data_IF_593740201030
#
_entry.id   IF_593740201030
#
_cell.length_a   1.000
_cell.length_b   1.000
_cell.length_c   1.000
_cell.angle_alpha   90.00
_cell.angle_beta   90.00
_cell.angle_gamma   90.00
#
_symmetry.space_group_name_H-M   'P 1'
#
loop_
_entity.id
_entity.type
_entity.pdbx_description
1 polymer ?
#
# COMPACT_ATOMS: atom_id res chain seq x y z
N UNK A 1 -1.62 9.00 -13.71
CA UNK A 1 -2.81 7.76 -13.69
C UNK A 1 -3.55 7.55 -15.00
N UNK A 2 -4.06 6.73 -15.18
CA UNK A 2 -4.45 6.65 -16.51
C UNK A 2 -5.82 5.11 -15.92
N UNK A 3 -6.84 5.48 -16.10
CA UNK A 3 -7.86 4.35 -15.63
C UNK A 3 -8.52 3.85 -16.76
N UNK A 4 -9.19 2.61 -17.09
CA UNK A 4 -10.01 2.38 -17.97
C UNK A 4 -9.76 0.58 -17.81
N UNK A 5 -10.98 -0.09 -18.80
CA UNK A 5 -11.09 -1.44 -18.80
C UNK A 5 -9.97 -2.27 -19.37
N UNK A 6 -9.63 -3.36 -18.91
CA UNK A 6 -8.56 -4.45 -19.66
C UNK A 6 -8.90 -4.64 -21.08
N UNK A 7 -7.69 -4.13 -21.98
CA UNK A 7 -7.94 -3.57 -23.18
C UNK A 7 -9.20 -2.69 -24.13
N UNK A 8 -9.35 -1.69 -23.23
CA UNK A 8 -9.75 -0.57 -23.26
C UNK A 8 -8.65 0.73 -23.41
N UNK A 9 -9.82 2.03 -24.05
CA UNK A 9 -9.07 3.39 -23.90
C UNK A 9 -9.23 3.52 -22.54
N UNK A 10 -8.06 4.13 -22.28
CA UNK A 10 -7.67 4.60 -20.74
C UNK A 10 -8.04 5.95 -20.70
N UNK A 11 -8.69 6.50 -19.43
CA UNK A 11 -8.64 7.53 -19.28
C UNK A 11 -8.08 8.58 -18.17
N UNK A 12 -7.52 10.00 -18.36
CA UNK A 12 -6.11 10.42 -16.74
C UNK A 12 -7.60 10.55 -15.81
N UNK A 13 -6.81 9.69 -14.90
CA UNK A 13 -7.76 10.24 -13.91
C UNK A 13 -6.84 10.85 -12.41
N UNK A 14 -5.34 10.76 -12.77
CA UNK A 14 -4.93 11.89 -11.63
C UNK A 14 -3.75 12.22 -12.19
N UNK A 15 -3.15 13.28 -11.97
CA UNK A 15 -1.80 13.71 -12.51
C UNK A 15 -1.19 14.38 -11.11
N UNK A 16 0.10 14.81 -12.07
CA UNK A 16 1.47 15.46 -10.18
C UNK A 16 2.65 14.37 -10.66
N UNK A 17 3.62 15.34 -10.33
CA UNK A 17 5.29 14.60 -10.29
C UNK A 17 5.22 13.62 -10.12
N UNK A 18 4.65 13.08 -8.91
CA UNK A 18 4.56 11.98 -8.01
C UNK A 18 3.49 11.40 -7.57
N UNK A 19 3.49 10.00 -7.83
CA UNK A 19 2.13 9.28 -7.30
C UNK A 19 2.44 8.02 -6.68
N UNK A 20 2.05 7.58 -5.45
CA UNK A 20 2.40 6.35 -5.07
C UNK A 20 1.22 5.30 -5.59
N UNK A 21 1.59 3.86 -5.18
CA UNK A 21 0.78 2.62 -5.65
C UNK A 21 -0.58 3.13 -5.51
N UNK A 22 -1.54 2.70 -6.44
CA UNK A 22 -2.72 2.82 -5.94
C UNK A 22 -2.94 2.11 -5.33
N UNK A 23 -4.62 1.97 -4.47
CA UNK A 23 -5.27 0.74 -3.93
C UNK A 23 -6.56 0.90 -4.53
N UNK A 24 -7.58 -0.23 -3.88
CA UNK A 24 -9.24 0.03 -4.75
C UNK A 24 -9.84 -0.07 -3.74
N UNK A 25 -10.60 0.35 -3.41
CA UNK A 25 -11.81 -0.03 -2.61
C UNK A 25 -13.26 -0.85 -3.50
N UNK A 26 -13.88 -1.11 -2.65
CA UNK A 26 -15.08 -1.93 -3.31
C UNK A 26 -16.30 -1.92 -4.35
N UNK A 27 -15.72 -0.41 -4.66
CA UNK A 27 -16.88 0.48 -5.79
C UNK A 27 -15.64 0.75 -6.86
N UNK A 28 -15.11 -0.15 -6.76
CA UNK A 28 -14.20 0.10 -7.89
C UNK A 28 -13.15 1.35 -7.95
N UNK A 29 -13.25 2.28 -7.32
CA UNK A 29 -12.21 3.53 -7.17
C UNK A 29 -11.06 3.23 -6.43
N UNK A 30 -10.58 3.93 -6.94
CA UNK A 30 -8.71 4.28 -7.32
C UNK A 30 -8.54 5.06 -5.95
N UNK A 31 -7.98 4.97 -5.08
CA UNK A 31 -7.14 5.93 -4.41
C UNK A 31 -5.51 6.12 -4.36
N UNK A 32 -5.15 7.22 -4.67
CA UNK A 32 -3.45 7.84 -4.49
C UNK A 32 -3.32 8.64 -4.25
N UNK A 33 -2.16 8.76 -3.53
CA UNK A 33 -1.44 9.87 -2.98
C UNK A 33 -0.79 10.28 -4.04
N UNK A 34 -1.24 11.75 -4.58
CA UNK A 34 -0.35 12.90 -5.67
C UNK A 34 0.87 13.60 -5.31
N UNK A 35 1.62 14.00 -5.56
CA UNK A 35 2.80 14.59 -5.14
C UNK A 35 2.72 14.52 -3.38
N UNK A 36 2.89 13.24 -2.56
CA UNK A 36 3.06 12.55 -1.37
C UNK A 36 2.07 13.42 -0.11
N UNK A 37 1.33 14.88 -0.74
CA UNK A 37 0.43 15.21 0.37
C UNK A 37 -0.69 15.05 0.07
N UNK A 38 -1.44 14.76 -0.79
CA UNK A 38 -2.94 15.01 -1.94
C UNK A 38 -3.51 13.49 -1.84
N UNK A 39 -4.23 12.99 -1.00
CA UNK A 39 -5.26 12.10 -1.30
C UNK A 39 -6.20 12.01 -2.31
N UNK A 40 -6.34 11.56 -2.97
CA UNK A 40 -7.46 11.46 -4.50
C UNK A 40 -7.90 10.42 -4.63
N UNK A 41 -9.59 9.93 -4.43
CA UNK A 41 -10.09 8.91 -5.10
C UNK A 41 -10.80 9.44 -6.16
N UNK A 42 -10.43 8.34 -7.24
CA UNK A 42 -10.51 8.47 -8.87
C UNK A 42 -11.69 7.31 -8.87
N UNK A 43 -12.97 7.70 -9.21
CA UNK A 43 -13.71 6.37 -9.58
C UNK A 43 -14.49 6.73 -11.16
N UNK A 44 -14.41 6.07 -11.74
CA UNK A 44 -14.93 6.09 -13.40
C UNK A 44 -16.64 6.22 -13.42
N UNK A 45 -17.23 7.40 -13.62
CA UNK A 45 -18.53 7.90 -13.96
C UNK A 45 -18.97 6.79 -15.11
N UNK A 46 -20.60 5.90 -15.04
CA UNK A 46 -20.39 5.38 -15.91
C UNK A 46 -21.17 5.95 -17.17
N UNK A 47 -21.70 6.88 -16.69
CA UNK A 47 -22.39 8.15 -17.43
C UNK A 47 -21.82 8.81 -18.87
N UNK A 48 -20.61 9.37 -18.48
CA UNK A 48 -19.98 10.05 -19.21
C UNK A 48 -18.71 9.40 -19.49
N UNK A 49 -18.42 8.28 -18.63
CA UNK A 49 -17.00 7.81 -19.12
C UNK A 49 -15.67 8.53 -18.50
N UNK A 50 -15.94 9.50 -17.89
CA UNK A 50 -14.97 10.44 -17.31
C UNK A 50 -14.47 10.10 -15.86
N UNK A 51 -13.21 9.75 -15.55
CA UNK A 51 -13.49 9.86 -13.69
C UNK A 51 -13.53 10.89 -12.87
N UNK A 52 -14.21 10.44 -12.19
CA UNK A 52 -14.41 11.51 -11.39
C UNK A 52 -13.90 12.15 -10.03
N UNK A 53 -13.07 12.73 -10.07
CA UNK A 53 -11.61 13.23 -8.62
C UNK A 53 -12.34 13.90 -7.69
N UNK A 54 -11.79 12.92 -6.71
CA UNK A 54 -12.64 13.57 -5.32
C UNK A 54 -11.45 13.40 -4.43
N UNK A 55 -11.72 14.88 -3.59
CA UNK A 55 -10.28 14.62 -3.05
C UNK A 55 -10.91 14.38 -1.53
N UNK A 56 -10.03 13.34 -0.88
CA UNK A 56 -10.15 13.11 0.46
C UNK A 56 -9.56 14.00 1.57
N UNK A 57 -10.76 13.98 2.28
CA UNK A 57 -9.79 15.47 3.64
C UNK A 57 -9.01 14.32 3.98
N UNK A 58 -7.47 14.74 4.30
CA UNK A 58 -6.60 14.51 5.03
C UNK A 58 -6.32 14.99 6.12
N UNK A 59 -6.88 16.00 6.65
CA UNK A 59 -6.12 16.86 7.64
C UNK A 59 -6.23 16.91 8.81
N UNK A 60 -7.35 15.57 9.57
CA UNK A 60 -6.57 14.84 10.73
C UNK A 60 -5.37 14.23 11.19
N UNK A 61 -4.59 13.62 9.71
CA UNK A 61 -3.58 12.82 9.26
C UNK A 61 -2.88 13.99 9.43
N UNK A 62 -2.75 15.09 8.87
CA UNK A 62 -1.43 15.68 8.56
C UNK A 62 -1.43 16.80 9.79
N UNK A 63 -2.54 17.45 10.53
CA UNK A 63 -2.31 17.59 12.47
C UNK A 63 -1.53 16.71 13.32
N UNK A 64 -1.41 15.15 13.23
CA UNK A 64 -0.78 14.27 14.05
C UNK A 64 0.09 13.59 13.66
N UNK A 65 0.19 13.76 12.23
CA UNK A 65 1.73 13.11 11.67
C UNK A 65 2.36 13.77 10.87
N UNK A 66 2.59 15.12 10.90
CA UNK A 66 3.06 15.76 9.90
C UNK A 66 4.21 14.96 8.81
N UNK A 67 4.22 15.07 7.30
CA UNK A 67 5.52 14.63 6.48
C UNK A 67 4.37 14.25 5.85
N UNK A 68 5.47 14.06 4.59
CA UNK A 68 5.19 12.88 3.16
C UNK A 68 4.11 11.54 3.45
N UNK A 69 3.54 11.69 2.45
CA UNK A 69 2.30 10.17 2.61
C UNK A 69 3.16 9.84 1.36
N UNK A 70 3.89 8.59 1.77
CA UNK A 70 5.10 7.93 0.39
C UNK A 70 4.20 6.34 0.39
N UNK A 71 3.04 5.85 0.85
CA UNK A 71 2.91 4.84 0.24
C UNK A 71 1.07 4.79 1.42
N UNK A 72 -0.26 4.40 0.46
CA UNK A 72 -1.60 4.61 1.19
C UNK A 72 -1.81 3.53 0.67
N UNK A 73 -2.44 2.48 1.34
CA UNK A 73 -3.33 1.38 1.15
C UNK A 73 -4.82 1.24 2.14
N UNK A 74 -5.65 0.65 1.49
CA UNK A 74 -6.75 0.75 1.96
C UNK A 74 -6.96 -0.47 2.37
N UNK A 75 -7.76 -0.95 3.18
CA UNK A 75 -8.14 -1.94 4.27
C UNK A 75 -8.82 -2.93 2.69
N UNK A 76 -9.33 -4.24 2.69
CA UNK A 76 -9.95 -5.04 1.82
C UNK A 76 -11.45 -4.55 1.83
N UNK A 77 -12.27 -4.14 3.10
CA UNK A 77 -13.32 -3.82 3.52
C UNK A 77 -13.66 -2.43 3.50
N UNK A 78 -12.32 -1.87 2.71
CA UNK A 78 -12.66 0.04 2.20
C UNK A 78 -12.46 0.72 3.77
N UNK A 79 -12.55 0.58 4.81
CA UNK A 79 -12.68 0.89 6.23
C UNK A 79 -11.73 1.86 7.11
N UNK A 80 -10.64 1.47 6.37
CA UNK A 80 -9.20 1.95 7.01
C UNK A 80 -8.15 2.39 5.98
N UNK A 81 -7.08 2.84 6.03
CA UNK A 81 -6.26 3.45 5.08
C UNK A 81 -4.85 3.05 6.19
N UNK A 82 -3.93 2.41 5.59
CA UNK A 82 -2.78 2.13 6.30
C UNK A 82 -1.76 3.28 5.67
N UNK A 83 -0.63 4.00 5.70
CA UNK A 83 0.17 4.72 5.22
C UNK A 83 1.57 4.72 5.83
N UNK A 84 2.52 4.90 4.55
CA UNK A 84 3.93 4.97 5.40
C UNK A 84 3.99 6.70 5.04
N UNK A 85 4.14 7.60 6.31
CA UNK A 85 4.17 8.55 6.76
C UNK A 85 6.04 8.94 7.56
N UNK A 86 6.99 9.89 6.93
CA UNK A 86 8.05 9.61 7.90
C UNK A 86 8.98 8.14 8.41
N UNK A 87 8.60 7.44 7.37
CA UNK A 87 9.02 5.68 7.64
C UNK A 87 8.41 5.17 8.63
N UNK A 88 7.01 5.34 9.05
CA UNK A 88 6.31 4.90 9.74
C UNK A 88 5.04 4.38 9.07
N UNK A 89 4.90 3.29 9.96
CA UNK A 89 3.22 3.00 9.77
C UNK A 89 1.89 4.18 10.63
N UNK A 90 1.11 4.39 9.92
CA UNK A 90 -0.04 5.16 10.31
C UNK A 90 -1.08 4.75 9.74
N UNK A 91 -1.71 4.29 10.78
CA UNK A 91 -3.24 4.03 10.11
C UNK A 91 -4.03 5.13 10.75
N UNK A 92 -4.97 5.27 9.87
CA UNK A 92 -6.61 5.88 10.07
C UNK A 92 -8.12 5.09 9.36
N UNK A 93 -8.91 5.26 9.91
CA UNK A 93 -10.39 5.07 9.56
C UNK A 93 -10.47 5.66 8.55
N UNK A 94 -11.34 5.40 7.33
CA UNK A 94 -11.85 5.89 6.44
C UNK A 94 -13.44 6.06 6.12
N UNK A 95 -14.00 7.76 6.50
CA UNK A 95 -14.99 8.00 6.89
C UNK A 95 -15.80 8.49 5.18
N UNK A 96 -17.00 8.25 4.86
CA UNK A 96 -18.02 9.00 4.04
C UNK A 96 -18.39 10.05 5.11
N UNK A 97 -18.33 11.27 4.50
CA UNK A 97 -19.36 12.52 4.62
C UNK A 97 -20.47 12.20 4.47
N UNK A 98 -21.15 13.40 5.45
CA UNK A 98 -23.20 13.22 5.15
C UNK A 98 -23.30 14.22 3.44
N UNK A 99 -21.96 14.89 3.12
CA UNK A 99 -22.03 15.33 1.35
C UNK A 99 -21.35 14.50 0.42
N UNK A 100 -21.16 13.06 0.89
CA UNK A 100 -19.82 12.28 -0.24
C UNK A 100 -18.76 12.32 -0.36
N UNK A 101 -18.47 12.94 0.22
CA UNK A 101 -16.46 13.01 0.29
C UNK A 101 -16.03 12.12 1.32
N UNK A 102 -14.63 11.68 1.87
CA UNK A 102 -14.12 10.91 2.52
C UNK A 102 -13.61 11.92 2.83
N UNK A 103 -12.90 11.14 4.14
CA UNK A 103 -11.69 11.87 5.05
C UNK A 103 -11.18 10.56 5.62
N UNK A 104 -9.83 10.93 6.31
CA UNK A 104 -8.99 10.51 6.94
C UNK A 104 -9.31 10.93 8.43
N UNK A 105 -9.95 9.77 9.48
CA UNK A 105 -10.01 10.23 10.26
C UNK A 105 -9.12 9.30 11.77
N UNK A 106 -9.26 9.75 12.88
CA UNK A 106 -8.92 8.79 13.83
C UNK A 106 -7.01 8.44 13.75
N UNK A 107 -5.91 9.04 13.22
CA UNK A 107 -4.95 8.55 12.92
C UNK A 107 -3.73 8.26 14.14
N UNK A 108 -3.42 7.06 13.67
CA UNK A 108 -2.28 6.59 15.01
C UNK A 108 -1.00 5.79 14.66
N UNK A 109 -0.27 5.43 15.06
CA UNK A 109 0.60 5.03 14.57
C UNK A 109 0.78 3.51 15.22
N UNK A 110 1.35 2.69 14.18
CA UNK A 110 1.60 1.32 14.46
C UNK A 110 2.63 0.82 14.58
N UNK A 111 3.15 -0.63 15.10
CA UNK A 111 4.39 -1.17 14.83
C UNK A 111 5.86 -0.25 15.66
N UNK A 112 5.33 0.69 16.49
CA UNK A 112 6.88 1.39 16.98
C UNK A 112 8.19 1.10 17.18
N UNK A 113 8.49 -0.66 17.30
CA UNK A 113 9.67 -1.14 17.67
C UNK A 113 10.20 -1.33 15.82
N UNK A 114 9.63 -1.04 14.76
CA UNK A 114 9.74 -0.48 13.14
C UNK A 114 10.92 0.95 13.34
N UNK A 115 10.64 1.22 14.49
CA UNK A 115 11.47 3.43 13.99
C UNK A 115 10.50 3.58 13.15
N UNK A 116 11.67 4.34 12.37
CA UNK A 116 11.68 5.17 11.01
C UNK A 116 12.11 4.75 9.45
N UNK A 117 11.95 2.77 9.61
CA UNK A 117 12.55 2.12 8.75
C UNK A 117 11.28 1.65 7.29
N UNK A 118 10.25 2.54 7.52
CA UNK A 118 9.26 1.26 6.34
C UNK A 118 9.61 2.19 5.43
N UNK A 119 9.34 1.30 3.92
CA UNK A 119 9.19 1.95 2.90
C UNK A 119 8.34 1.60 2.38
N UNK A 120 7.16 0.76 1.94
CA UNK A 120 6.08 0.17 1.17
C UNK A 120 5.35 -0.63 2.33
N UNK A 121 4.00 -0.51 2.69
CA UNK A 121 3.27 -1.80 3.45
C UNK A 121 1.82 -2.08 2.34
N UNK A 122 1.33 -3.20 2.84
CA UNK A 122 0.43 -3.91 2.12
C UNK A 122 -0.22 -4.73 3.26
N UNK A 123 -1.42 -4.70 3.49
CA UNK A 123 -2.40 -4.89 3.83
C UNK A 123 -2.15 -7.09 3.59
N UNK A 124 -2.39 -7.94 4.40
CA UNK A 124 -2.18 -8.89 4.34
C UNK A 124 -3.75 -9.56 4.52
N UNK A 125 -4.13 -9.23 5.72
CA UNK A 125 -5.78 -9.49 6.33
C UNK A 125 -6.03 -8.27 6.74
N UNK A 126 -7.87 -8.50 7.04
CA UNK A 126 -8.10 -7.05 7.54
C UNK A 126 -7.52 -6.48 9.04
N UNK A 127 -6.83 -7.50 9.80
CA UNK A 127 -5.68 -6.93 10.90
C UNK A 127 -4.22 -7.34 10.83
N UNK A 128 -3.80 -7.21 9.77
CA UNK A 128 -2.26 -7.13 10.03
C UNK A 128 -1.68 -6.67 8.32
N UNK A 129 -0.81 -5.93 8.38
CA UNK A 129 0.32 -5.38 8.04
C UNK A 129 1.05 -5.55 7.37
N UNK A 130 2.01 -6.23 6.26
CA UNK A 130 3.19 -6.66 6.03
C UNK A 130 3.65 -5.13 5.23
N UNK A 131 4.99 -5.31 5.67
CA UNK A 131 6.06 -3.64 5.61
C UNK A 131 7.16 -4.22 5.04
N UNK A 132 7.71 -3.57 4.36
CA UNK A 132 9.05 -3.36 3.92
C UNK A 132 9.90 -2.52 4.72
N UNK A 133 11.24 -2.85 4.94
CA UNK A 133 12.21 -1.94 5.92
C UNK A 133 13.71 -1.49 5.20
N UNK A 134 14.01 0.06 5.36
CA UNK A 134 15.54 0.13 5.80
C UNK A 134 16.65 -0.76 6.57
N UNK A 135 15.87 -1.18 7.37
CA UNK A 135 16.76 -2.18 8.10
C UNK A 135 17.25 -3.73 7.49
N UNK A 136 18.60 -3.77 6.88
CA UNK A 136 18.74 -4.71 6.49
C UNK A 136 18.59 -5.97 6.71
N UNK A 137 19.10 -6.23 8.60
CA UNK A 137 18.78 -7.02 9.48
C UNK A 137 17.12 -7.98 8.99
N UNK A 138 16.47 -6.94 9.10
CA UNK A 138 14.83 -7.13 8.61
C UNK A 138 14.22 -6.50 8.12
N UNK A 139 14.05 -6.93 6.76
CA UNK A 139 13.84 -5.96 5.58
C UNK A 139 12.39 -6.20 5.25
N UNK A 140 11.60 -7.34 6.07
CA UNK A 140 10.09 -7.09 5.80
C UNK A 140 9.93 -7.82 7.45
N UNK A 141 8.50 -7.00 8.01
CA UNK A 141 7.95 -7.75 9.16
C UNK A 141 6.35 -7.23 9.01
N UNK A 142 5.85 -7.68 9.97
CA UNK A 142 4.31 -7.91 10.10
C UNK A 142 4.39 -7.39 11.11
N UNK A 143 2.62 -6.67 10.79
CA UNK A 143 2.56 -5.11 11.62
C UNK A 143 0.99 -5.43 12.22
N UNK A 144 0.30 -6.02 13.30
CA UNK A 144 -0.96 -6.04 14.01
C UNK A 144 -1.25 -4.81 14.46
N UNK A 145 -2.61 -4.59 13.73
CA UNK A 145 -3.63 -3.36 14.22
C UNK A 145 -3.16 -2.93 16.16
N UNK A 146 -2.83 -4.31 17.13
CA UNK A 146 -2.17 -3.56 18.39
C UNK A 146 -1.35 -3.06 18.34
N UNK A 147 -0.78 -2.99 17.43
CA UNK A 147 1.05 -2.63 17.47
C UNK A 147 1.83 -3.89 17.34
N UNK A 148 1.73 -5.16 17.60
CA UNK A 148 2.38 -5.60 18.08
C UNK A 148 3.29 -6.22 16.14
N UNK A 149 4.62 -6.22 16.10
CA UNK A 149 5.34 -6.91 15.69
C UNK A 149 6.15 -8.04 15.61
N UNK A 150 6.48 -8.54 13.95
CA UNK A 150 6.83 -10.12 13.82
C UNK A 150 7.71 -9.51 12.83
N UNK A 151 9.31 -10.41 12.69
CA UNK A 151 9.92 -9.93 11.23
C UNK A 151 9.80 -11.80 9.92
N UNK A 152 9.68 -11.21 8.82
CA UNK A 152 9.87 -12.18 8.20
C UNK A 152 11.34 -12.81 8.07
N UNK A 153 11.52 -14.10 7.68
CA UNK A 153 12.78 -14.48 7.40
C UNK A 153 13.55 -13.84 6.34
N UNK A 154 14.29 -13.48 6.80
CA UNK A 154 15.43 -12.87 5.49
C UNK A 154 16.26 -12.71 4.64
N UNK A 155 16.57 -14.32 4.65
CA UNK A 155 17.29 -15.12 3.64
C UNK A 155 16.75 -15.04 2.37
N UNK A 156 17.57 -14.75 1.92
CA UNK A 156 17.63 -14.60 -0.13
C UNK A 156 17.28 -13.53 -0.88
N UNK A 157 16.89 -12.35 0.52
CA UNK A 157 16.55 -11.02 -0.02
C UNK A 157 17.74 -10.40 0.14
N UNK A 158 17.99 -8.83 -0.96
CA UNK A 158 18.64 -8.25 -1.12
C UNK A 158 17.79 -7.04 -1.20
N UNK A 159 18.64 -6.24 -0.61
CA UNK A 159 17.88 -5.02 -0.07
C UNK A 159 18.83 -3.69 -0.98
N UNK A 160 18.24 -2.66 -1.15
CA UNK A 160 16.85 -1.82 -0.95
C UNK A 160 15.65 -2.80 -1.58
N UNK A 161 14.65 -3.43 -0.58
CA UNK A 161 13.06 -3.80 -0.77
C UNK A 161 12.19 -2.18 -1.45
N UNK A 162 11.62 -2.05 -2.82
CA UNK A 162 11.01 -1.17 -3.06
C UNK A 162 9.33 -1.15 -2.95
N UNK A 163 8.99 -2.25 -2.84
CA UNK A 163 7.53 -1.99 -2.66
C UNK A 163 7.25 -3.74 -2.27
N UNK A 164 6.01 -3.65 -1.77
CA UNK A 164 5.45 -5.24 -1.37
C UNK A 164 4.14 -5.61 -1.45
N UNK A 165 3.37 -6.26 -1.75
CA UNK A 165 2.44 -6.70 -1.75
C UNK A 165 1.37 -8.01 -1.27
N UNK A 166 0.75 -8.02 -0.52
CA UNK A 166 0.31 -9.29 -0.21
C UNK A 166 -1.29 -9.63 -0.09
N UNK A 167 -1.45 -10.88 0.37
CA UNK A 167 -3.13 -11.85 0.46
C UNK A 167 -2.68 -12.94 1.58
N UNK A 168 -3.80 -12.94 2.10
CA UNK A 168 -3.91 -13.28 3.28
C UNK A 168 -2.93 -15.13 3.31
N UNK A 169 -2.12 -15.73 2.36
CA UNK A 169 -1.29 -16.42 2.12
C UNK A 169 0.24 -16.20 2.05
N UNK A 170 0.25 -15.34 1.28
CA UNK A 170 1.19 -14.89 0.31
C UNK A 170 1.68 -13.32 0.86
N UNK A 171 3.40 -13.36 0.32
CA UNK A 171 3.83 -12.34 0.31
C UNK A 171 4.91 -12.08 -0.94
N UNK A 172 4.97 -10.67 -1.30
CA UNK A 172 5.77 -10.23 -2.78
C UNK A 172 6.50 -9.42 -2.40
N UNK A 173 7.85 -9.18 -2.48
CA UNK A 173 8.58 -8.04 -2.21
C UNK A 173 9.09 -7.76 -4.18
N UNK A 174 9.26 -6.42 -3.86
CA UNK A 174 10.45 -6.24 -4.97
C UNK A 174 11.89 -5.72 -4.78
N UNK A 175 12.85 -6.09 -5.21
CA UNK A 175 14.02 -5.98 -4.77
C UNK A 175 15.04 -5.73 -5.95
N UNK A 176 16.39 -5.88 -6.37
CA UNK A 176 17.23 -5.91 -7.29
C UNK A 176 17.34 -6.82 -8.18
N UNK A 177 16.70 -7.97 -7.89
CA UNK A 177 16.58 -9.65 -8.66
C UNK A 177 15.61 -9.38 -9.22
N UNK A 178 14.16 -8.65 -8.77
CA UNK A 178 13.21 -8.79 -9.35
C UNK A 178 12.03 -9.38 -7.97
N UNK A 179 11.08 -9.50 -8.98
CA UNK A 179 9.95 -10.22 -7.33
C UNK A 179 10.16 -11.26 -7.10
N UNK A 180 10.38 -11.55 -5.55
CA UNK A 180 10.19 -12.75 -4.30
C UNK A 180 8.96 -13.12 -3.93
N UNK A 181 8.37 -14.02 -4.21
CA UNK A 181 7.44 -14.60 -2.74
C UNK A 181 7.80 -15.10 -1.45
N UNK A 182 6.94 -15.13 -0.67
CA UNK A 182 6.87 -16.17 0.40
C UNK A 182 5.79 -16.15 1.06
N UNK A 183 5.56 -17.85 1.26
CA UNK A 183 4.49 -18.04 1.79
C UNK A 183 4.81 -19.35 3.27
N UNK A 184 3.99 -18.98 4.29
CA UNK A 184 4.29 -19.50 5.18
C UNK A 184 3.61 -20.60 5.23
N UNK A 185 2.60 -20.94 4.70
CA UNK A 185 1.90 -22.79 4.35
C UNK A 185 2.76 -23.72 3.34
N UNK A 186 3.90 -23.27 2.80
CA UNK A 186 5.09 -24.29 1.69
C UNK A 186 5.83 -24.82 2.89
N UNK A 187 5.89 -25.89 4.07
CA UNK A 187 6.62 -26.37 5.52
C UNK A 187 7.88 -26.66 4.61
N UNK A 188 8.32 -27.02 3.05
CA UNK A 188 9.06 -27.88 2.33
C UNK A 188 10.39 -26.30 1.71
N UNK A 189 9.98 -25.05 1.99
CA UNK A 189 10.74 -24.32 2.36
C UNK A 189 10.59 -22.94 2.64
N UNK A 190 11.84 -23.40 3.48
CA UNK A 190 11.95 -21.84 4.45
C UNK A 190 12.33 -20.57 4.01
N UNK A 191 12.23 -20.18 2.96
CA UNK A 191 12.88 -19.11 2.09
C UNK A 191 11.82 -18.40 0.87
N UNK A 192 12.23 -16.67 0.60
CA UNK A 192 12.00 -16.36 -0.46
C UNK A 192 11.99 -17.02 -2.03
N UNK A 193 11.10 -17.56 -2.77
CA UNK A 193 10.93 -17.89 -4.22
C UNK A 193 10.82 -16.77 -4.92
N UNK A 194 11.45 -16.79 -6.10
CA UNK A 194 11.79 -16.24 -7.42
C UNK A 194 10.05 -16.43 -8.08
N UNK A 195 9.61 -15.20 -8.04
CA UNK A 195 7.91 -15.28 -9.14
C UNK A 195 8.45 -15.61 -10.44
N UNK A 196 8.62 -16.46 -11.71
CA UNK A 196 8.79 -16.80 -12.61
C UNK A 196 8.20 -15.70 -13.45
N UNK A 197 9.45 -14.90 -14.49
CA UNK A 197 8.51 -14.10 -15.43
C UNK A 197 8.79 -12.61 -14.95
N UNK A 198 8.78 -12.48 -13.77
CA UNK A 198 9.15 -11.10 -12.92
C UNK A 198 10.59 -10.90 -12.21
N UNK A 199 11.55 -11.69 -12.71
CA UNK A 199 13.12 -11.50 -11.99
C UNK A 199 13.61 -10.53 -13.07
N UNK A 200 13.30 -9.39 -12.92
CA UNK A 200 13.70 -8.15 -13.58
C UNK A 200 14.11 -7.04 -12.81
N UNK A 201 14.73 -6.42 -12.74
CA UNK A 201 15.23 -5.52 -12.26
C UNK A 201 13.99 -4.00 -12.84
N UNK A 202 13.44 -3.50 -11.43
CA UNK A 202 11.96 -2.69 -11.32
C UNK A 202 10.91 -3.08 -11.45
N UNK A 203 10.67 -4.54 -11.64
CA UNK A 203 9.26 -5.49 -11.69
C UNK A 203 8.74 -4.75 -10.30
N UNK A 204 7.76 -5.05 -10.05
CA UNK A 204 6.46 -4.67 -9.07
C UNK A 204 5.39 -5.57 -8.86
N UNK A 205 5.20 -6.06 -8.31
CA UNK A 205 4.16 -6.90 -7.90
C UNK A 205 2.85 -6.02 -7.55
N UNK A 206 1.78 -6.77 -8.00
CA UNK A 206 0.25 -6.07 -8.21
C UNK A 206 -0.24 -7.30 -7.69
N UNK A 207 -1.38 -6.73 -6.64
CA UNK A 207 -2.74 -8.20 -6.97
C UNK A 207 -3.96 -7.04 -7.22
N UNK A 208 -4.85 -8.06 -7.46
CA UNK A 208 -5.94 -7.59 -7.72
C UNK A 208 -6.36 -6.71 -6.77
N UNK A 209 -7.38 -5.73 -6.42
CA UNK A 209 -8.29 -5.04 -5.35
C UNK A 209 -9.16 -5.68 -5.31
#
# INVERSE_FOLDING_TARGET
MWVGDLGGEAVQSADGHSLSRPSWSLDDAVWVVVDTNVVLRAIQDPASGQPARIPVDSTAVASRFPGAINDLQLSRDGTRAAMVIGGQVILAGVEQTQAGQFALTYPRRLGFGLGSSVVSLSWRTGDDIVVTRTDAAHPVSYVNLDGVNSDAPSRGLQTPLTAIAANPSTVYVAGPQGVLMYSASVESRPGWADVPGLMVPGAAPVLPG
#
